data_IF_896892219631
#
_entry.id   IF_896892219631
#
_cell.length_a   1.000
_cell.length_b   1.000
_cell.length_c   1.000
_cell.angle_alpha   90.00
_cell.angle_beta   90.00
_cell.angle_gamma   90.00
#
_symmetry.space_group_name_H-M   'P 1'
#
loop_
_entity.id
_entity.type
_entity.pdbx_description
1 polymer ?
#
# COMPACT_ATOMS: atom_id res chain seq x y z
N UNK A 1 50.55 10.59 -12.67
CA UNK A 1 50.36 8.93 -14.33
C UNK A 1 48.67 9.03 -13.70
N UNK A 2 47.90 8.27 -15.10
CA UNK A 2 46.88 7.68 -14.79
C UNK A 2 47.24 6.27 -14.12
N UNK A 3 46.28 6.13 -13.19
CA UNK A 3 46.08 4.49 -12.77
C UNK A 3 45.35 4.32 -13.28
N UNK A 4 45.86 3.14 -14.27
CA UNK A 4 44.65 1.90 -14.84
C UNK A 4 44.17 0.90 -13.99
N UNK A 5 43.24 0.63 -14.06
CA UNK A 5 42.63 -0.30 -13.00
C UNK A 5 42.16 -1.55 -13.97
N UNK A 6 41.97 -2.50 -13.23
CA UNK A 6 41.34 -4.27 -14.38
C UNK A 6 39.94 -3.98 -14.60
N UNK A 7 39.90 -4.19 -16.11
CA UNK A 7 38.48 -4.41 -16.38
C UNK A 7 37.78 -5.52 -16.33
N UNK A 8 37.11 -5.54 -15.69
CA UNK A 8 36.01 -6.61 -14.99
C UNK A 8 35.06 -7.04 -16.16
N UNK A 9 35.21 -7.92 -17.12
CA UNK A 9 34.38 -8.14 -18.23
C UNK A 9 33.27 -9.31 -17.88
N UNK A 10 32.18 -9.21 -17.47
CA UNK A 10 30.90 -10.56 -17.03
C UNK A 10 30.16 -10.86 -18.38
N UNK A 11 30.36 -12.32 -18.93
CA UNK A 11 29.60 -12.50 -19.88
C UNK A 11 28.05 -13.40 -19.29
N UNK A 12 26.80 -12.98 -19.89
CA UNK A 12 25.54 -14.27 -19.19
C UNK A 12 25.38 -14.34 -20.18
N UNK A 13 24.53 -15.57 -20.41
CA UNK A 13 24.13 -16.36 -21.19
C UNK A 13 22.57 -15.55 -22.25
N UNK A 14 22.33 -15.85 -23.40
CA UNK A 14 21.47 -15.12 -23.97
C UNK A 14 19.84 -15.01 -23.20
N UNK A 15 19.57 -16.20 -22.25
CA UNK A 15 18.42 -16.34 -21.67
C UNK A 15 18.50 -15.69 -20.32
N UNK A 16 19.29 -15.20 -19.75
CA UNK A 16 19.73 -14.29 -18.56
C UNK A 16 19.14 -12.98 -18.93
N UNK A 17 18.28 -12.87 -17.69
CA UNK A 17 17.47 -11.74 -17.46
C UNK A 17 17.79 -10.94 -16.56
N UNK A 18 18.73 -9.73 -16.97
CA UNK A 18 18.74 -8.48 -16.02
C UNK A 18 17.77 -8.09 -15.65
N UNK A 19 17.21 -7.99 -14.51
CA UNK A 19 16.04 -7.29 -13.78
C UNK A 19 16.45 -5.59 -13.13
N UNK A 20 16.34 -4.83 -13.71
CA UNK A 20 16.70 -3.51 -13.20
C UNK A 20 15.88 -3.91 -11.56
N UNK A 21 17.09 -3.69 -10.55
CA UNK A 21 16.65 -3.89 -8.85
C UNK A 21 17.14 -2.76 -8.60
N UNK A 22 16.72 -1.41 -7.61
CA UNK A 22 16.83 -0.91 -6.49
C UNK A 22 16.72 -1.28 -5.04
N UNK A 23 17.36 -0.87 -4.68
CA UNK A 23 17.57 -1.84 -3.12
C UNK A 23 16.97 -0.71 -2.48
N UNK A 24 16.15 -1.23 -1.49
CA UNK A 24 15.23 0.24 -0.20
C UNK A 24 15.85 -0.34 0.98
N UNK A 25 15.97 0.79 1.58
CA UNK A 25 16.16 0.35 3.25
C UNK A 25 15.12 1.62 3.85
N UNK A 26 14.75 0.55 4.64
CA UNK A 26 13.41 1.88 5.59
C UNK A 26 14.61 2.48 6.92
N UNK A 27 15.58 2.26 7.26
CA UNK A 27 16.03 3.46 8.51
C UNK A 27 17.71 3.47 7.46
N UNK A 28 19.03 3.75 7.96
CA UNK A 28 20.34 3.56 7.14
C UNK A 28 20.81 1.95 7.64
N UNK A 29 20.58 1.86 8.70
CA UNK A 29 20.65 0.34 9.18
C UNK A 29 19.74 -0.48 8.95
N UNK A 30 18.91 -0.16 8.20
CA UNK A 30 17.69 -1.64 7.69
C UNK A 30 18.47 -2.82 6.71
N UNK A 31 18.09 -4.03 6.71
CA UNK A 31 18.44 -5.01 5.65
C UNK A 31 18.02 -4.06 4.55
N UNK A 32 18.68 -4.05 3.53
CA UNK A 32 18.61 -3.90 1.80
C UNK A 32 17.34 -4.92 1.23
N UNK A 33 16.15 -4.27 0.82
CA UNK A 33 15.24 -5.04 0.28
C UNK A 33 15.15 -4.84 -0.81
N UNK A 34 15.36 -5.30 -1.68
CA UNK A 34 15.41 -5.29 -3.44
C UNK A 34 13.88 -4.91 -3.79
N UNK A 35 13.63 -3.91 -4.91
CA UNK A 35 12.66 -3.78 -5.43
C UNK A 35 11.92 -4.84 -5.99
N UNK A 36 10.83 -5.46 -6.02
CA UNK A 36 9.92 -6.57 -6.30
C UNK A 36 8.72 -6.19 -7.28
N UNK A 37 8.13 -7.20 -7.65
CA UNK A 37 6.44 -7.49 -8.43
C UNK A 37 5.97 -7.60 -7.72
N UNK A 38 4.50 -6.66 -8.13
CA UNK A 38 3.04 -7.22 -7.56
C UNK A 38 2.34 -8.07 -7.84
N UNK A 39 1.73 -8.73 -7.53
CA UNK A 39 0.33 -9.85 -7.89
C UNK A 39 -0.11 -9.13 -9.37
N UNK A 40 0.25 -8.15 -9.67
CA UNK A 40 -0.83 -7.21 -10.98
C UNK A 40 0.06 -7.25 -11.89
N UNK A 41 1.65 -7.46 -11.24
CA UNK A 41 2.85 -7.00 -12.47
C UNK A 41 2.85 -7.82 -13.81
N UNK A 42 2.64 -9.23 -13.81
CA UNK A 42 2.48 -9.91 -14.80
C UNK A 42 1.31 -9.41 -16.31
N UNK A 43 0.08 -9.07 -15.49
CA UNK A 43 -1.24 -8.71 -16.14
C UNK A 43 -0.80 -6.80 -16.97
N UNK A 44 -0.32 -6.23 -15.94
CA UNK A 44 -0.10 -4.45 -16.50
C UNK A 44 1.43 -4.88 -17.41
N UNK A 45 2.18 -5.39 -17.45
CA UNK A 45 3.34 -5.89 -18.29
C UNK A 45 2.82 -6.04 -19.78
N UNK A 46 1.59 -6.60 -20.00
CA UNK A 46 0.86 -7.03 -21.28
C UNK A 46 0.39 -5.34 -22.16
N UNK A 47 0.36 -4.63 -21.50
CA UNK A 47 -0.30 -3.33 -21.57
C UNK A 47 0.51 -1.89 -21.51
N UNK A 48 1.70 -2.06 -21.30
CA UNK A 48 2.59 -1.19 -20.80
C UNK A 48 4.16 -1.71 -20.74
N UNK A 49 4.99 -0.97 -21.08
CA UNK A 49 6.68 -1.66 -20.70
C UNK A 49 7.11 -0.12 -19.58
N UNK A 50 6.19 1.11 -19.64
CA UNK A 50 6.89 1.92 -18.29
C UNK A 50 6.43 1.61 -17.26
N UNK A 51 7.24 1.26 -16.42
CA UNK A 51 7.41 0.93 -14.83
C UNK A 51 8.23 1.56 -13.90
N UNK A 52 7.63 2.58 -12.76
CA UNK A 52 8.20 3.23 -11.96
C UNK A 52 8.89 2.60 -10.70
N UNK A 53 9.94 2.76 -9.85
CA UNK A 53 9.97 2.14 -8.29
C UNK A 53 9.12 3.07 -7.39
N UNK A 54 8.45 2.03 -6.65
CA UNK A 54 7.75 2.91 -5.81
C UNK A 54 7.90 2.26 -4.31
N UNK A 55 8.03 2.75 -3.42
CA UNK A 55 8.24 2.15 -2.08
C UNK A 55 8.57 0.64 -2.13
N UNK A 56 9.06 -0.01 -3.04
CA UNK A 56 9.65 -1.06 -3.36
C UNK A 56 9.05 -2.00 -4.26
N UNK A 57 8.22 -1.47 -4.94
CA UNK A 57 7.79 -2.20 -5.83
C UNK A 57 7.77 -1.75 -7.20
N UNK A 58 7.54 -2.19 -8.17
CA UNK A 58 7.63 -2.05 -9.93
C UNK A 58 5.83 -1.54 -10.33
N UNK A 59 5.85 -0.72 -10.26
CA UNK A 59 4.12 -0.21 -10.76
C UNK A 59 4.67 0.48 -11.92
N UNK A 60 3.43 0.03 -12.60
CA UNK A 60 3.00 0.95 -13.99
C UNK A 60 2.90 2.47 -13.91
N UNK A 61 3.57 3.29 -14.53
CA UNK A 61 3.92 4.70 -14.07
C UNK A 61 2.81 5.09 -14.85
N UNK A 62 2.48 4.35 -16.81
CA UNK A 62 1.68 4.93 -17.61
C UNK A 62 1.45 3.82 -18.71
N UNK A 63 0.30 3.41 -19.29
CA UNK A 63 -0.19 2.93 -20.11
C UNK A 63 0.08 3.49 -21.21
N UNK A 64 1.44 3.49 -22.25
CA UNK A 64 2.12 3.81 -22.98
C UNK A 64 1.50 3.91 -24.61
N UNK A 65 0.44 4.25 -24.93
CA UNK A 65 -0.59 4.61 -26.22
C UNK A 65 -1.50 5.85 -25.30
N UNK A 66 -1.81 5.53 -24.22
CA UNK A 66 -2.95 6.34 -23.51
C UNK A 66 -2.77 7.65 -23.27
N UNK A 67 -1.30 7.80 -22.23
CA UNK A 67 -0.80 9.04 -21.64
C UNK A 67 -1.70 9.47 -20.36
N UNK A 68 -0.98 9.90 -19.73
CA UNK A 68 -1.89 10.53 -18.44
C UNK A 68 -3.59 11.13 -18.94
N UNK A 69 -3.87 11.95 -19.99
CA UNK A 69 -4.29 12.70 -20.24
C UNK A 69 -5.62 12.09 -20.72
N UNK A 70 -5.27 10.85 -21.48
CA UNK A 70 -6.40 9.85 -21.73
C UNK A 70 -6.48 9.43 -20.59
N UNK A 71 -6.04 8.80 -19.82
CA UNK A 71 -5.98 7.68 -18.79
C UNK A 71 -6.77 8.43 -17.80
N UNK A 72 -6.74 9.70 -17.15
CA UNK A 72 -7.37 10.85 -16.67
C UNK A 72 -9.15 10.88 -16.70
N UNK A 73 -9.11 10.38 -18.54
CA UNK A 73 -10.82 11.03 -18.85
C UNK A 73 -11.26 10.00 -18.64
N UNK A 74 -10.45 8.54 -18.82
CA UNK A 74 -10.83 7.08 -18.73
C UNK A 74 -11.65 6.99 -17.61
N UNK A 75 -11.02 7.57 -16.51
CA UNK A 75 -11.15 7.65 -14.90
C UNK A 75 -12.17 8.23 -14.51
N UNK A 76 -12.76 9.31 -15.52
CA UNK A 76 -13.61 10.09 -15.21
C UNK A 76 -14.83 10.07 -15.94
N UNK A 77 -15.16 9.32 -17.05
CA UNK A 77 -16.04 8.79 -17.85
C UNK A 77 -16.48 7.61 -18.00
N UNK A 78 -15.49 6.73 -17.50
CA UNK A 78 -15.17 5.13 -17.76
C UNK A 78 -15.04 5.25 -16.08
N UNK A 79 -13.79 3.88 -16.59
CA UNK A 79 -12.87 3.19 -15.41
C UNK A 79 -11.64 3.16 -15.24
N UNK A 80 -10.54 3.36 -14.50
CA UNK A 80 -9.28 2.57 -14.48
C UNK A 80 -9.09 1.51 -13.10
N UNK A 81 -7.87 0.92 -13.52
CA UNK A 81 -7.29 -0.23 -12.65
C UNK A 81 -6.16 0.49 -11.98
N UNK A 82 -5.85 0.68 -10.78
CA UNK A 82 -4.88 1.35 -10.68
C UNK A 82 -4.22 0.15 -9.00
N UNK A 83 -2.82 0.17 -9.23
CA UNK A 83 -1.86 -0.82 -8.47
C UNK A 83 -1.61 -0.08 -7.26
N UNK A 84 -2.01 -0.43 -6.32
CA UNK A 84 -1.75 0.60 -4.92
C UNK A 84 -1.52 -0.60 -3.57
N UNK A 85 -0.66 -1.90 -4.21
CA UNK A 85 0.30 -2.56 -3.27
C UNK A 85 0.73 -2.57 -2.44
N UNK A 86 2.13 -1.20 -3.00
CA UNK A 86 2.46 -0.57 -2.38
C UNK A 86 2.80 0.37 -0.62
N UNK A 87 1.28 0.45 -1.10
CA UNK A 87 1.16 0.97 0.26
C UNK A 87 1.07 0.14 1.35
N UNK A 88 1.15 0.48 2.76
CA UNK A 88 1.84 -0.11 4.42
C UNK A 88 0.38 -0.81 4.44
N UNK A 89 0.41 -2.07 5.10
CA UNK A 89 -0.55 -2.39 5.72
C UNK A 89 -0.25 -2.85 6.88
N UNK A 90 -1.32 -2.71 7.80
CA UNK A 90 -0.45 -3.07 9.48
C UNK A 90 -2.04 -3.30 9.74
N UNK A 91 -2.08 -4.71 10.67
CA UNK A 91 -3.02 -5.18 11.18
C UNK A 91 -3.04 -4.52 12.61
N UNK A 92 -4.13 -4.52 13.18
CA UNK A 92 -3.93 -3.83 14.76
C UNK A 92 -4.99 -4.64 15.41
N UNK A 93 -4.69 -5.36 15.99
CA UNK A 93 -5.75 -6.56 17.19
C UNK A 93 -5.14 -5.80 18.18
N UNK A 94 -6.04 -6.84 18.88
CA UNK A 94 -6.27 -6.78 20.63
C UNK A 94 -7.22 -5.69 21.43
N UNK A 95 -7.52 -6.04 22.82
CA UNK A 95 -8.24 -5.12 23.29
C UNK A 95 -8.17 -3.82 23.85
N UNK A 96 -6.90 -3.25 23.22
CA UNK A 96 -6.08 -2.38 23.20
C UNK A 96 -6.06 -1.16 21.95
N UNK A 97 -6.63 -2.16 20.90
CA UNK A 97 -6.48 -1.62 19.76
C UNK A 97 -7.19 -0.46 19.32
N UNK A 98 -8.49 -0.30 19.61
CA UNK A 98 -9.11 1.18 19.20
C UNK A 98 -8.33 2.49 20.20
N UNK A 99 -7.99 2.21 21.88
CA UNK A 99 -7.44 2.71 22.46
C UNK A 99 -5.79 3.56 21.82
N UNK A 100 -4.74 2.48 21.84
CA UNK A 100 -4.06 2.64 20.53
C UNK A 100 -4.39 3.54 19.40
N UNK A 101 -5.09 3.43 18.69
CA UNK A 101 -5.39 3.88 17.57
C UNK A 101 -6.34 5.75 17.76
N UNK A 102 -6.61 5.69 18.48
CA UNK A 102 -7.28 7.21 19.19
C UNK A 102 -6.53 7.78 19.96
N UNK A 103 -5.30 7.34 20.45
CA UNK A 103 -4.42 8.17 20.95
C UNK A 103 -3.30 9.02 19.89
N UNK A 104 -3.08 7.81 18.76
CA UNK A 104 -2.21 8.32 17.22
C UNK A 104 -2.85 8.73 16.86
N UNK A 105 -3.92 8.76 16.20
CA UNK A 105 -4.31 9.04 14.92
C UNK A 105 -5.62 10.57 15.24
N UNK A 106 -5.36 11.49 14.13
CA UNK A 106 -6.44 12.66 14.54
C UNK A 106 -7.72 12.83 14.48
N UNK A 107 -8.18 11.83 13.95
CA UNK A 107 -9.87 11.34 14.01
C UNK A 107 -9.83 10.64 15.36
N UNK A 108 -11.26 10.84 15.92
CA UNK A 108 -12.18 10.31 17.07
C UNK A 108 -12.36 8.86 16.39
N UNK A 109 -11.54 7.78 16.91
CA UNK A 109 -11.73 6.49 16.27
C UNK A 109 -12.72 5.79 17.33
N UNK A 110 -13.21 6.03 18.14
CA UNK A 110 -14.23 5.48 19.04
C UNK A 110 -15.55 5.93 18.60
N UNK A 111 -15.76 6.83 16.69
CA UNK A 111 -17.02 7.54 16.48
C UNK A 111 -16.87 6.17 15.06
N UNK A 112 -16.03 5.49 14.45
CA UNK A 112 -15.85 4.60 14.24
C UNK A 112 -16.44 3.26 13.98
N UNK A 113 -17.35 3.07 13.23
CA UNK A 113 -18.39 1.77 13.50
C UNK A 113 -17.49 0.56 12.39
N UNK A 114 -18.24 -0.83 13.26
CA UNK A 114 -17.50 -1.71 12.79
C UNK A 114 -17.56 -1.83 11.22
N UNK A 115 -17.23 -1.96 9.95
CA UNK A 115 -17.71 -1.95 9.02
C UNK A 115 -16.79 -0.82 7.71
N UNK A 116 -17.20 0.38 8.57
CA UNK A 116 -16.61 1.78 8.35
C UNK A 116 -14.86 1.98 8.08
N UNK A 117 -14.73 2.99 6.93
CA UNK A 117 -13.43 3.42 6.89
C UNK A 117 -13.11 4.79 7.38
N UNK A 118 -12.10 4.83 7.67
CA UNK A 118 -11.69 6.76 7.67
C UNK A 118 -10.63 7.29 7.78
N UNK A 119 -10.80 8.39 7.03
CA UNK A 119 -9.52 8.51 6.23
C UNK A 119 -8.75 9.53 7.43
N UNK A 120 -7.66 9.36 7.80
CA UNK A 120 -7.02 10.38 8.99
C UNK A 120 -5.33 10.46 8.75
N UNK A 121 -4.98 11.49 9.54
CA UNK A 121 -3.53 11.68 9.68
C UNK A 121 -3.30 10.97 11.22
N UNK A 122 -1.65 10.51 11.32
CA UNK A 122 -1.46 10.02 11.65
C UNK A 122 -0.10 10.83 12.19
N UNK A 123 0.40 11.61 13.71
CA UNK A 123 0.93 12.39 14.18
C UNK A 123 1.76 11.89 15.22
N UNK A 124 3.14 12.56 15.49
CA UNK A 124 3.54 12.66 16.79
C UNK A 124 3.29 13.45 17.67
N UNK A 125 3.75 13.19 18.80
CA UNK A 125 3.36 13.97 20.26
C UNK A 125 3.58 15.07 20.10
N UNK A 126 4.52 15.56 19.15
CA UNK A 126 4.50 17.35 19.16
C UNK A 126 4.04 18.06 17.74
N UNK A 127 2.96 17.20 17.34
CA UNK A 127 2.20 17.56 15.88
C UNK A 127 2.61 17.15 14.68
N UNK A 128 3.95 16.79 14.63
CA UNK A 128 4.57 16.60 13.43
C UNK A 128 3.94 15.48 12.60
N UNK A 129 3.64 15.23 11.47
CA UNK A 129 2.70 14.18 10.92
C UNK A 129 4.11 13.75 10.41
N UNK A 130 3.48 11.64 11.34
CA UNK A 130 4.57 10.25 10.78
C UNK A 130 3.87 10.09 8.98
N UNK A 131 2.40 10.14 8.57
CA UNK A 131 1.90 9.44 7.85
C UNK A 131 0.05 10.11 7.37
N UNK A 132 -0.24 9.65 6.37
CA UNK A 132 -1.77 9.97 6.38
C UNK A 132 -2.20 8.47 5.76
N UNK A 133 -3.24 8.08 5.99
CA UNK A 133 -3.87 7.21 5.22
C UNK A 133 -5.76 6.81 6.23
N UNK A 134 -5.97 5.18 5.41
CA UNK A 134 -7.21 5.32 5.69
C UNK A 134 -7.15 3.90 7.25
N UNK A 135 -7.70 4.22 7.40
CA UNK A 135 -8.34 3.27 9.18
C UNK A 135 -9.23 2.77 8.84
N UNK A 136 -9.67 1.22 8.55
CA UNK A 136 -10.88 0.52 8.59
C UNK A 136 -10.32 -0.44 9.90
N UNK A 137 -12.22 -0.67 10.41
CA UNK A 137 -12.26 -1.01 11.66
C UNK A 137 -13.23 -2.31 10.99
N UNK A 138 -12.37 -3.40 11.18
CA UNK A 138 -13.00 -4.81 10.73
C UNK A 138 -13.52 -5.60 12.01
N UNK A 139 -13.56 -5.40 12.87
CA UNK A 139 -14.23 -5.74 14.22
C UNK A 139 -14.45 -4.99 15.57
N UNK A 140 -14.62 -5.13 16.56
CA UNK A 140 -14.36 -4.81 17.65
C UNK A 140 -13.20 -4.28 18.09
N UNK A 141 -12.21 -5.27 18.41
CA UNK A 141 -10.67 -5.35 18.64
C UNK A 141 -9.76 -5.60 17.36
N UNK A 142 -10.26 -5.44 16.25
CA UNK A 142 -9.53 -5.73 15.08
C UNK A 142 -10.06 -4.69 13.69
N UNK A 143 -8.81 -3.82 13.60
CA UNK A 143 -8.67 -2.75 12.64
C UNK A 143 -7.09 -3.13 11.65
N UNK A 144 -7.64 -2.20 10.85
CA UNK A 144 -6.01 -1.76 9.93
C UNK A 144 -6.11 -0.75 9.48
N UNK A 145 -4.83 -0.05 9.56
CA UNK A 145 -3.92 0.65 9.13
C UNK A 145 -3.56 0.86 7.59
N UNK A 146 -3.85 1.51 6.64
CA UNK A 146 -2.90 1.29 5.23
C UNK A 146 -2.91 2.93 5.18
N UNK A 147 -1.35 3.04 5.34
CA UNK A 147 -0.59 4.34 4.91
C UNK A 147 0.16 4.64 4.21
N UNK A 148 1.26 5.41 3.97
CA UNK A 148 2.49 5.46 2.68
C UNK A 148 3.36 4.67 3.24
N UNK A 149 3.85 4.56 4.59
CA UNK A 149 5.25 4.66 5.31
C UNK A 149 5.12 3.43 6.30
N UNK A 150 6.55 3.21 6.29
CA UNK A 150 6.66 1.68 7.50
C UNK A 150 7.08 2.67 8.64
N UNK A 151 7.11 3.72 8.92
CA UNK A 151 7.40 4.70 10.13
C UNK A 151 6.06 4.58 10.91
N UNK A 152 4.86 4.30 10.21
CA UNK A 152 3.29 4.64 10.42
C UNK A 152 3.48 3.46 11.80
N UNK A 153 3.96 1.89 11.11
CA UNK A 153 4.07 0.32 11.99
C UNK A 153 4.98 0.79 13.26
N UNK A 154 5.82 0.97 13.08
CA UNK A 154 7.28 2.01 13.86
C UNK A 154 6.14 2.34 15.59
N UNK A 155 5.60 3.38 14.53
CA UNK A 155 5.33 4.16 15.90
C UNK A 155 4.09 3.81 16.27
N UNK A 156 3.39 2.90 15.77
CA UNK A 156 2.31 1.88 16.23
C UNK A 156 2.83 1.05 17.75
N UNK A 157 3.85 0.43 17.35
CA UNK A 157 4.66 -0.55 18.12
C UNK A 157 5.03 0.01 19.42
N UNK A 158 5.90 1.38 19.06
CA UNK A 158 6.66 1.81 19.91
C UNK A 158 5.72 2.49 21.11
N UNK A 159 4.59 3.28 20.46
CA UNK A 159 3.31 3.99 21.49
C UNK A 159 2.85 2.85 22.06
N UNK A 160 2.15 1.17 21.35
CA UNK A 160 1.68 0.66 22.26
C UNK A 160 2.82 0.10 23.90
N UNK A 161 4.02 -0.30 23.57
CA UNK A 161 4.90 -0.24 24.20
C UNK A 161 4.77 0.52 25.58
N UNK A 162 5.25 1.26 25.08
CA UNK A 162 4.98 3.14 25.67
C UNK A 162 4.12 3.10 26.98
N UNK A 163 3.02 3.15 26.30
CA UNK A 163 1.45 2.54 27.16
C UNK A 163 1.02 1.61 27.43
N UNK A 164 1.53 0.16 27.44
CA UNK A 164 1.32 -0.78 28.16
C UNK A 164 0.10 -1.35 27.84
N UNK A 165 0.01 -1.14 26.56
CA UNK A 165 -0.97 -1.85 25.99
C UNK A 165 -1.19 -2.98 25.03
N UNK A 166 -1.74 -3.76 25.65
CA UNK A 166 -2.08 -5.24 25.24
C UNK A 166 -2.96 -5.18 23.65
N UNK A 167 -2.01 -5.04 22.54
CA UNK A 167 -2.19 -5.05 21.39
C UNK A 167 -1.02 -5.57 20.11
N UNK A 168 -1.19 -5.86 19.06
CA UNK A 168 -0.41 -6.61 18.61
C UNK A 168 -0.42 -5.90 17.04
N UNK A 169 0.30 -5.36 16.46
CA UNK A 169 0.68 -4.35 14.76
C UNK A 169 1.76 -5.28 14.72
N UNK A 170 0.64 -5.76 13.33
CA UNK A 170 1.59 -6.32 12.54
C UNK A 170 1.64 -6.38 10.71
N UNK A 171 2.89 -5.68 10.38
CA UNK A 171 2.83 -6.04 8.90
C UNK A 171 2.28 -6.99 7.77
N UNK A 172 1.07 -6.71 6.92
CA UNK A 172 0.57 -7.71 6.00
C UNK A 172 0.80 -7.15 4.56
N UNK A 173 1.60 -5.81 4.39
CA UNK A 173 2.04 -5.33 2.74
C UNK A 173 1.88 -6.62 2.08
N UNK A 174 2.45 -7.59 2.46
CA UNK A 174 2.99 -9.04 1.27
C UNK A 174 2.27 -9.63 1.11
N UNK A 175 1.58 -9.70 2.34
CA UNK A 175 -0.11 -10.51 1.89
C UNK A 175 -1.19 -10.12 1.23
N UNK A 176 -1.14 -9.10 1.16
CA UNK A 176 -2.47 -8.14 0.95
C UNK A 176 -1.75 -7.10 -0.58
N UNK A 177 -1.61 -7.86 -1.57
CA UNK A 177 -1.74 -6.67 -3.09
C UNK A 177 -3.54 -6.42 -3.06
N UNK A 178 -3.41 -4.64 -3.24
CA UNK A 178 -4.91 -4.23 -3.31
C UNK A 178 -4.64 -3.08 -4.50
N UNK A 179 -5.66 -3.90 -5.75
CA UNK A 179 -6.41 -2.76 -6.75
C UNK A 179 -7.44 -1.84 -6.43
N UNK A 180 -7.26 -0.54 -6.83
CA UNK A 180 -8.41 0.34 -7.06
C UNK A 180 -9.13 0.27 -8.53
N UNK A 181 -10.62 0.05 -8.28
CA UNK A 181 -11.10 0.29 -9.50
C UNK A 181 -12.07 1.51 -9.31
N UNK A 182 -11.66 2.61 -10.09
CA UNK A 182 -12.24 4.12 -10.30
C UNK A 182 -12.93 4.25 -11.07
N UNK A 183 -14.16 5.13 -10.85
CA UNK A 183 -14.57 5.64 -12.46
C UNK A 183 -16.06 5.44 -12.10
N UNK A 184 -16.82 6.26 -12.67
CA UNK A 184 -18.59 6.09 -12.82
C UNK A 184 -19.00 4.51 -13.07
N UNK A 185 -17.85 3.74 -14.17
CA UNK A 185 -18.61 2.58 -14.30
C UNK A 185 -17.77 1.06 -13.27
N UNK A 186 -16.94 1.50 -12.15
CA UNK A 186 -16.49 0.79 -11.22
C UNK A 186 -17.75 -0.39 -10.69
N UNK A 187 -18.60 0.17 -9.78
CA UNK A 187 -19.47 -0.64 -9.32
C UNK A 187 -20.03 -1.39 -10.56
N UNK A 188 -20.23 -1.68 -11.78
CA UNK A 188 -20.79 -2.22 -12.53
C UNK A 188 -19.61 -3.39 -12.71
N UNK A 189 -18.78 -2.98 -13.20
CA UNK A 189 -17.73 -3.95 -13.19
C UNK A 189 -17.15 -5.17 -11.87
N UNK A 190 -17.51 -4.35 -10.58
CA UNK A 190 -17.43 -5.05 -9.34
C UNK A 190 -18.64 -5.78 -9.19
N UNK A 191 -19.81 -5.78 -9.88
CA UNK A 191 -20.69 -6.37 -9.53
C UNK A 191 -20.83 -7.64 -10.06
N UNK A 192 -19.72 -7.78 -11.22
CA UNK A 192 -19.23 -9.22 -12.06
C UNK A 192 -18.77 -10.00 -10.90
N UNK A 193 -18.19 -9.35 -10.06
CA UNK A 193 -16.65 -10.32 -9.39
C UNK A 193 -16.80 -10.21 -7.90
N UNK A 194 -17.33 -9.23 -7.26
CA UNK A 194 -17.64 -9.44 -5.87
C UNK A 194 -19.20 -9.51 -5.19
N UNK A 195 -18.76 -10.75 -4.68
CA UNK A 195 -20.44 -11.21 -4.22
C UNK A 195 -20.30 -10.59 -2.73
N UNK A 196 -21.93 -10.34 -2.04
CA UNK A 196 -22.10 -9.88 -0.83
C UNK A 196 -23.03 -10.65 -0.17
N UNK A 197 -22.85 -10.82 0.85
CA UNK A 197 -23.65 -11.65 1.97
C UNK A 197 -25.46 -11.40 1.54
N UNK A 198 -26.22 -12.03 1.83
CA UNK A 198 -27.57 -11.40 1.70
C UNK A 198 -28.35 -10.51 3.25
N UNK A 199 -27.72 -10.32 3.68
CA UNK A 199 -27.52 -9.93 5.42
C UNK A 199 -26.86 -8.58 4.89
N UNK A 200 -26.37 -7.90 4.24
CA UNK A 200 -25.57 -6.58 3.78
C UNK A 200 -25.80 -6.19 2.70
N UNK A 201 -25.90 -5.02 2.21
CA UNK A 201 -26.65 -4.09 1.27
C UNK A 201 -25.92 -4.77 -0.20
N UNK A 202 -26.35 -5.16 -1.21
CA UNK A 202 -25.75 -5.22 -2.44
C UNK A 202 -24.88 -4.08 -3.22
N UNK A 203 -24.36 -4.45 -4.03
CA UNK A 203 -23.31 -3.67 -4.79
C UNK A 203 -24.02 -2.57 -5.63
N UNK A 204 -25.23 -3.36 -5.61
CA UNK A 204 -26.30 -2.60 -6.96
C UNK A 204 -27.56 -1.55 -6.43
N UNK A 205 -27.24 -1.52 -4.80
CA UNK A 205 -28.31 -0.77 -3.95
C UNK A 205 -27.88 0.55 -3.48
#
# INVERSE_FOLDING_TARGET
GWDLTDIHVRTYSGQHKFSRAIARRMKPDSEPKMTRETAFHSSFAKHTRDFVEYRGYWLANSFAKEGPIAEYWACRQDAVLMDLSPLRKFEVTGPDAEALLQYTLTRDVKKLGVGQVVYTAMCYEHGGMIDDGTLLRLGKDNFRWVGGDDFSGEWLRETAKKLGLNVLVRSSTDQMHNIAVQGPKSRDILREVVWTSPVQPSIGE
#
